data_IF_670310908874
#
_entry.id   IF_670310908874
#
_cell.length_a   1.000
_cell.length_b   1.000
_cell.length_c   1.000
_cell.angle_alpha   90.00
_cell.angle_beta   90.00
_cell.angle_gamma   90.00
#
_symmetry.space_group_name_H-M   'P 1'
#
loop_
_entity.id
_entity.type
_entity.pdbx_description
1 polymer ?
#
# COMPACT_ATOMS: atom_id res chain seq x y z
N UNK A 1 44.01 -11.18 -44.40
CA UNK A 1 42.49 -10.95 -44.94
C UNK A 1 41.71 -11.62 -43.97
N UNK A 2 41.06 -10.95 -43.25
CA UNK A 2 39.91 -9.98 -44.12
C UNK A 2 38.38 -11.10 -43.11
N UNK A 3 37.50 -10.58 -42.45
CA UNK A 3 37.46 -9.28 -42.09
C UNK A 3 36.63 -8.99 -40.80
N UNK A 4 36.59 -7.83 -39.92
CA UNK A 4 35.77 -7.52 -38.98
C UNK A 4 34.14 -7.15 -39.56
N UNK A 5 33.34 -7.37 -39.17
CA UNK A 5 32.09 -6.65 -38.71
C UNK A 5 31.66 -6.02 -37.48
N UNK A 6 31.43 -5.03 -37.12
CA UNK A 6 30.34 -3.97 -38.44
C UNK A 6 29.34 -3.73 -37.39
N UNK A 7 29.49 -3.48 -36.56
CA UNK A 7 28.17 -2.91 -35.56
C UNK A 7 27.69 -1.33 -36.18
N UNK A 8 26.30 -1.17 -36.36
CA UNK A 8 25.68 0.41 -36.98
C UNK A 8 25.78 0.96 -35.66
N UNK A 9 26.88 2.27 -34.81
CA UNK A 9 26.99 2.97 -34.14
C UNK A 9 25.43 4.37 -34.54
N UNK A 10 24.25 4.91 -34.39
CA UNK A 10 23.90 6.22 -34.49
C UNK A 10 22.50 6.05 -34.98
N UNK A 11 22.32 6.04 -33.58
CA UNK A 11 20.53 6.80 -33.66
C UNK A 11 20.56 8.06 -32.33
N UNK A 12 20.41 9.42 -32.68
CA UNK A 12 20.68 10.90 -32.50
C UNK A 12 19.45 10.76 -30.76
N UNK A 13 19.95 10.78 -29.82
CA UNK A 13 18.59 10.91 -28.64
C UNK A 13 18.09 12.61 -29.56
N UNK A 14 17.49 12.67 -29.90
CA UNK A 14 16.66 14.38 -30.27
C UNK A 14 16.00 14.40 -28.48
N UNK A 15 16.84 15.13 -27.58
CA UNK A 15 16.43 15.73 -26.50
C UNK A 15 15.32 16.45 -26.82
N UNK A 16 14.17 15.99 -26.31
CA UNK A 16 13.09 16.55 -26.47
C UNK A 16 12.52 17.49 -25.39
N UNK A 17 13.14 18.80 -25.99
CA UNK A 17 13.57 20.28 -25.39
C UNK A 17 12.14 20.62 -24.41
N UNK A 18 10.19 19.98 -25.05
CA UNK A 18 9.08 20.36 -24.07
C UNK A 18 9.04 19.79 -23.29
N UNK A 19 9.70 18.79 -22.79
CA UNK A 19 9.88 18.36 -21.55
C UNK A 19 10.76 18.82 -20.45
N UNK A 20 11.76 19.42 -21.07
CA UNK A 20 12.64 20.25 -19.81
C UNK A 20 12.02 21.20 -19.76
N UNK A 21 10.81 21.80 -20.34
CA UNK A 21 10.52 22.84 -19.69
C UNK A 21 9.48 22.53 -18.71
N UNK A 22 8.57 21.47 -18.87
CA UNK A 22 7.44 21.30 -17.86
C UNK A 22 8.26 21.13 -16.43
N UNK A 23 9.81 20.69 -16.32
CA UNK A 23 10.38 19.92 -15.03
C UNK A 23 11.17 21.13 -14.39
N UNK A 24 11.60 22.38 -14.88
CA UNK A 24 11.96 23.24 -14.94
C UNK A 24 11.14 24.44 -13.76
N UNK A 25 9.75 24.15 -14.49
CA UNK A 25 9.09 24.85 -13.63
C UNK A 25 8.53 24.61 -12.11
N UNK A 26 8.41 23.16 -12.22
CA UNK A 26 8.17 22.94 -10.88
C UNK A 26 9.24 22.94 -9.20
N UNK A 27 10.26 23.28 -10.04
CA UNK A 27 11.54 23.90 -8.64
C UNK A 27 11.24 25.50 -8.78
N UNK A 28 10.97 26.19 -9.79
CA UNK A 28 10.95 27.96 -9.76
C UNK A 28 9.75 28.66 -8.96
N UNK A 29 8.62 27.81 -8.70
CA UNK A 29 7.48 28.48 -7.82
C UNK A 29 8.11 28.36 -6.30
N UNK A 30 8.57 27.01 -6.01
CA UNK A 30 9.12 27.43 -4.29
C UNK A 30 9.72 28.18 -3.61
N UNK A 31 10.75 28.58 -5.51
CA UNK A 31 12.32 29.97 -4.62
C UNK A 31 11.09 31.53 -4.95
N UNK A 32 10.52 31.82 -5.76
CA UNK A 32 9.76 33.22 -5.25
C UNK A 32 8.48 33.46 -4.35
N UNK A 33 8.56 32.66 -3.37
CA UNK A 33 7.70 32.72 -1.87
C UNK A 33 8.16 33.06 -0.84
N UNK A 34 9.82 33.04 -1.11
CA UNK A 34 10.94 33.26 0.51
C UNK A 34 11.42 34.62 0.08
N UNK A 35 11.25 35.19 -0.52
CA UNK A 35 11.56 36.51 -1.12
C UNK A 35 11.02 37.89 -1.15
N UNK A 36 9.90 38.09 -0.03
CA UNK A 36 8.96 39.21 -0.43
C UNK A 36 9.56 40.11 1.04
N UNK A 37 10.59 41.03 1.04
CA UNK A 37 10.71 41.94 1.79
C UNK A 37 10.62 43.42 1.15
N UNK A 38 9.72 44.31 1.72
CA UNK A 38 9.19 45.47 1.43
C UNK A 38 9.68 46.38 0.26
N UNK A 39 9.06 46.67 -0.48
CA UNK A 39 9.59 47.68 -1.49
C UNK A 39 10.05 48.91 -0.73
N UNK A 40 11.49 49.02 -1.01
CA UNK A 40 11.80 50.68 -0.41
C UNK A 40 12.07 51.64 -2.36
N UNK A 41 11.78 52.31 -1.97
CA UNK A 41 11.84 53.77 -3.76
C UNK A 41 11.77 53.00 -4.89
N UNK A 42 11.26 54.84 -5.55
CA UNK A 42 10.51 54.36 -6.67
C UNK A 42 11.27 54.82 -7.86
N UNK A 43 12.20 53.71 -8.31
CA UNK A 43 13.21 54.22 -10.07
C UNK A 43 13.59 52.45 -11.13
N UNK A 44 12.29 51.67 -10.84
CA UNK A 44 12.54 51.10 -11.70
C UNK A 44 11.46 50.24 -12.35
N UNK A 45 10.30 51.67 -12.89
CA UNK A 45 8.81 50.97 -13.11
C UNK A 45 9.13 50.74 -14.71
N UNK A 46 9.91 51.73 -15.44
CA UNK A 46 9.81 51.48 -16.77
C UNK A 46 10.34 50.37 -18.09
N UNK A 47 10.78 49.41 -17.27
CA UNK A 47 11.61 48.21 -18.15
C UNK A 47 10.32 46.73 -17.46
N UNK A 48 9.42 46.68 -16.70
CA UNK A 48 8.69 45.47 -16.43
C UNK A 48 7.42 45.66 -17.34
N UNK A 49 7.49 46.92 -17.76
CA UNK A 49 6.09 46.71 -18.93
C UNK A 49 6.11 46.03 -20.15
N UNK A 50 7.16 45.94 -20.84
CA UNK A 50 7.89 45.49 -21.83
C UNK A 50 7.66 43.54 -21.93
N UNK A 51 7.80 43.50 -20.79
CA UNK A 51 7.91 42.03 -20.55
C UNK A 51 7.09 41.13 -20.11
N UNK A 52 6.14 41.65 -19.64
CA UNK A 52 4.73 41.45 -19.44
C UNK A 52 3.74 41.37 -20.67
N UNK A 53 4.11 41.99 -21.69
CA UNK A 53 3.32 41.91 -23.15
C UNK A 53 3.40 41.01 -23.87
N UNK A 54 5.15 40.15 -23.59
CA UNK A 54 5.58 38.96 -24.62
C UNK A 54 4.80 38.01 -24.43
N UNK A 55 4.24 37.69 -22.72
CA UNK A 55 3.97 36.65 -22.08
C UNK A 55 2.31 36.58 -22.72
N UNK A 56 1.76 37.71 -22.91
CA UNK A 56 0.29 37.44 -22.92
C UNK A 56 -0.20 37.20 -24.26
N UNK A 57 0.83 37.16 -25.67
CA UNK A 57 0.80 36.80 -27.37
C UNK A 57 1.00 35.42 -27.64
N UNK A 58 0.94 34.24 -26.18
CA UNK A 58 1.35 33.06 -26.77
C UNK A 58 0.10 31.92 -25.78
N UNK A 59 -1.34 32.59 -24.83
CA UNK A 59 -1.60 32.22 -24.55
C UNK A 59 -3.12 31.55 -24.83
N UNK A 60 -2.67 31.36 -26.80
CA UNK A 60 -4.19 30.80 -27.29
C UNK A 60 -4.02 29.45 -27.96
N UNK A 61 -3.51 28.50 -27.80
CA UNK A 61 -3.34 27.19 -27.85
C UNK A 61 -3.08 25.82 -27.21
N UNK A 62 -3.78 26.34 -25.84
CA UNK A 62 -4.37 25.03 -25.01
C UNK A 62 -5.42 25.66 -24.43
N UNK A 63 -6.54 25.73 -25.33
CA UNK A 63 -8.10 26.27 -24.88
C UNK A 63 -8.98 25.32 -25.57
N UNK A 64 -8.22 23.79 -24.95
CA UNK A 64 -9.55 22.72 -24.85
C UNK A 64 -10.98 22.99 -23.70
N UNK A 65 -12.01 23.29 -24.39
CA UNK A 65 -13.18 23.94 -23.83
C UNK A 65 -13.54 22.94 -22.97
N UNK A 66 -13.21 23.50 -21.59
CA UNK A 66 -14.39 22.27 -20.54
C UNK A 66 -15.97 22.70 -20.79
N UNK A 67 -16.38 21.77 -21.04
CA UNK A 67 -17.82 21.86 -21.12
C UNK A 67 -18.65 20.96 -19.65
N UNK A 68 -19.46 21.70 -19.08
CA UNK A 68 -19.77 21.41 -18.05
C UNK A 68 -20.92 20.17 -17.81
N UNK A 69 -21.56 19.67 -19.10
CA UNK A 69 -22.28 18.46 -18.97
C UNK A 69 -22.09 18.03 -20.32
N UNK A 70 -21.03 17.10 -20.21
CA UNK A 70 -21.05 16.19 -21.10
C UNK A 70 -20.69 14.65 -21.08
N UNK A 71 -21.17 13.67 -21.31
CA UNK A 71 -20.85 12.60 -21.20
C UNK A 71 -19.34 12.31 -21.35
N UNK A 72 -18.51 11.45 -20.77
CA UNK A 72 -16.86 11.21 -21.56
C UNK A 72 -16.76 10.08 -22.49
N UNK A 73 -16.27 11.28 -23.54
CA UNK A 73 -16.40 10.06 -24.64
C UNK A 73 -15.55 9.17 -24.84
N UNK A 74 -15.65 8.22 -25.64
CA UNK A 74 -15.47 6.67 -25.55
C UNK A 74 -14.19 6.55 -26.17
N UNK A 75 -13.12 6.58 -25.46
CA UNK A 75 -11.50 6.51 -26.09
C UNK A 75 -11.24 5.00 -25.38
N UNK A 76 -11.03 4.03 -26.03
CA UNK A 76 -10.38 2.89 -25.42
C UNK A 76 -9.72 2.64 -24.35
N UNK A 77 -10.06 2.41 -22.86
CA UNK A 77 -9.12 2.57 -21.87
C UNK A 77 -7.85 2.30 -21.68
N UNK A 78 -6.72 2.79 -21.59
CA UNK A 78 -5.62 2.14 -21.50
C UNK A 78 -6.05 0.78 -20.45
N UNK A 79 -5.89 -0.51 -20.66
CA UNK A 79 -5.80 -2.36 -19.84
C UNK A 79 -5.39 -1.43 -18.67
N UNK A 80 -4.10 -0.66 -17.97
CA UNK A 80 -4.07 -0.88 -16.75
C UNK A 80 -4.74 0.22 -16.08
N UNK A 81 -5.58 0.84 -16.93
CA UNK A 81 -6.06 2.24 -16.10
C UNK A 81 -7.78 1.40 -15.92
N UNK A 82 -8.17 0.19 -16.70
CA UNK A 82 -9.22 -0.53 -16.37
C UNK A 82 -8.99 -1.32 -15.12
N UNK A 83 -7.85 -1.96 -14.65
CA UNK A 83 -7.73 -2.57 -13.52
C UNK A 83 -8.55 -1.73 -12.09
N UNK A 84 -8.28 -0.77 -12.13
CA UNK A 84 -8.60 0.21 -10.82
C UNK A 84 -9.81 0.66 -11.03
N UNK A 85 -10.50 0.28 -11.82
CA UNK A 85 -12.74 0.27 -12.11
C UNK A 85 -12.60 -0.59 -11.53
N UNK A 86 -12.54 -1.52 -11.43
CA UNK A 86 -13.36 -3.16 -11.19
C UNK A 86 -12.95 -2.87 -9.84
N UNK A 87 -11.57 -3.29 -9.53
CA UNK A 87 -11.19 -3.01 -7.91
C UNK A 87 -11.46 -2.16 -6.87
N UNK A 88 -12.16 -1.34 -7.36
CA UNK A 88 -13.07 0.09 -6.87
C UNK A 88 -14.25 -0.26 -6.72
N UNK A 89 -14.85 -0.80 -7.39
CA UNK A 89 -16.31 -1.35 -7.68
C UNK A 89 -16.34 -2.38 -6.52
N UNK A 90 -15.73 -3.21 -5.73
CA UNK A 90 -15.67 -3.88 -4.92
C UNK A 90 -15.73 -3.38 -3.68
N UNK A 91 -15.65 -2.12 -3.59
CA UNK A 91 -15.59 -1.10 -2.17
C UNK A 91 -16.73 -0.05 -2.56
N UNK A 92 -17.73 -0.53 -1.61
CA UNK A 92 -18.83 0.22 -1.29
C UNK A 92 -18.36 1.50 -0.25
N UNK A 93 -17.11 1.40 0.29
CA UNK A 93 -16.87 1.69 1.94
C UNK A 93 -16.91 1.38 2.85
N UNK A 94 -17.79 0.53 2.90
CA UNK A 94 -18.14 -0.70 4.02
C UNK A 94 -17.60 -1.82 3.73
N UNK A 95 -17.57 -2.74 3.01
CA UNK A 95 -16.60 -3.67 2.41
C UNK A 95 -17.87 -4.64 1.38
N UNK A 96 -19.14 -3.93 1.44
CA UNK A 96 -19.87 -4.67 0.16
C UNK A 96 -20.01 -4.16 -0.77
N UNK A 97 -19.30 -4.06 -2.21
CA UNK A 97 -19.04 -3.39 -3.34
C UNK A 97 -19.86 -4.17 -4.42
N UNK A 98 -20.11 -3.86 -4.88
CA UNK A 98 -20.54 -5.20 -6.84
C UNK A 98 -20.32 -6.23 -7.12
N UNK A 99 -20.90 -6.86 -6.32
CA UNK A 99 -19.89 -8.53 -6.76
C UNK A 99 -19.97 -8.64 -8.57
N UNK A 100 -20.74 -8.18 -9.02
CA UNK A 100 -20.92 -8.33 -10.62
C UNK A 100 -19.61 -7.63 -11.14
N UNK A 101 -18.41 -7.15 -10.16
CA UNK A 101 -17.48 -6.68 -10.83
C UNK A 101 -16.60 -8.02 -10.94
N UNK A 102 -16.64 -8.93 -9.80
CA UNK A 102 -15.70 -9.97 -10.15
C UNK A 102 -16.10 -11.05 -11.59
N UNK A 103 -17.32 -11.17 -11.79
CA UNK A 103 -17.24 -11.72 -13.47
C UNK A 103 -16.97 -11.11 -14.22
N UNK A 104 -16.83 -9.84 -14.45
CA UNK A 104 -16.07 -8.97 -15.23
C UNK A 104 -14.70 -8.75 -15.28
N UNK A 105 -14.10 -8.94 -13.82
CA UNK A 105 -12.80 -9.40 -13.96
C UNK A 105 -12.23 -10.95 -14.46
N UNK A 106 -12.81 -11.67 -14.21
CA UNK A 106 -12.77 -13.07 -14.61
C UNK A 106 -12.86 -13.02 -15.94
N UNK A 107 -13.91 -12.81 -16.88
CA UNK A 107 -14.12 -12.56 -18.20
C UNK A 107 -12.88 -11.32 -19.11
N UNK A 108 -12.12 -10.70 -18.32
CA UNK A 108 -10.88 -9.64 -18.79
C UNK A 108 -9.79 -10.01 -19.02
N UNK A 109 -9.73 -11.52 -18.07
CA UNK A 109 -8.40 -12.26 -18.59
C UNK A 109 -7.16 -11.43 -17.89
N UNK A 110 -7.80 -10.34 -17.22
CA UNK A 110 -6.41 -9.52 -16.24
C UNK A 110 -6.28 -10.14 -14.83
N UNK A 111 -4.67 -10.20 -14.95
CA UNK A 111 -4.26 -11.55 -13.60
C UNK A 111 -4.13 -9.94 -13.09
N UNK A 112 -3.56 -8.97 -12.85
CA UNK A 112 -3.57 -8.08 -12.11
C UNK A 112 -4.51 -7.99 -11.11
N UNK A 113 -6.32 -8.85 -11.50
CA UNK A 113 -6.84 -9.22 -10.54
C UNK A 113 -6.95 -9.87 -9.62
N UNK A 114 -5.61 -10.82 -9.71
CA UNK A 114 -5.64 -11.97 -8.37
C UNK A 114 -5.32 -12.12 -7.22
N UNK A 115 -4.42 -10.77 -6.83
CA UNK A 115 -4.54 -10.03 -5.68
C UNK A 115 -5.54 -9.59 -4.99
N UNK A 116 -6.42 -8.61 -6.07
CA UNK A 116 -7.50 -7.93 -5.25
C UNK A 116 -8.42 -9.21 -4.94
N UNK A 117 -8.77 -10.61 -5.79
CA UNK A 117 -9.71 -11.72 -5.68
C UNK A 117 -9.17 -12.16 -4.15
N UNK A 118 -7.84 -12.51 -3.72
CA UNK A 118 -7.55 -12.93 -3.16
C UNK A 118 -7.68 -12.34 -1.77
N UNK A 119 -7.37 -10.87 -1.30
CA UNK A 119 -7.79 -10.06 -0.63
C UNK A 119 -9.30 -9.86 -0.34
N UNK A 120 -10.06 -10.39 -1.61
CA UNK A 120 -11.36 -10.30 -0.77
C UNK A 120 -11.74 -11.54 -0.54
N UNK A 121 -11.24 -12.67 -0.64
CA UNK A 121 -11.58 -14.06 -0.03
C UNK A 121 -11.48 -13.87 1.54
N UNK A 122 -10.65 -13.07 1.97
CA UNK A 122 -9.81 -13.24 3.08
C UNK A 122 -11.22 -12.47 4.36
N UNK A 123 -12.23 -11.32 3.10
CA UNK A 123 -12.40 -10.07 4.32
C UNK A 123 -13.93 -10.51 4.69
N UNK A 124 -14.09 -10.83 5.91
CA UNK A 124 -14.99 -11.42 7.13
C UNK A 124 -16.19 -10.38 6.53
N UNK A 125 -15.86 -9.39 6.42
CA UNK A 125 -17.03 -7.70 6.49
C UNK A 125 -17.63 -7.87 5.04
N UNK A 126 -16.73 -8.58 3.95
CA UNK A 126 -17.05 -8.00 2.68
C UNK A 126 -17.67 -9.48 1.61
N UNK A 127 -17.33 -10.76 2.32
CA UNK A 127 -17.68 -11.69 2.27
C UNK A 127 -18.82 -12.61 2.31
N UNK A 128 -19.92 -12.51 1.53
CA UNK A 128 -21.05 -13.48 1.76
C UNK A 128 -20.41 -14.92 0.78
N UNK A 129 -21.10 -16.10 0.77
CA UNK A 129 -21.00 -17.63 0.51
C UNK A 129 -20.94 -17.38 -1.41
N UNK A 130 -21.94 -16.53 -1.33
CA UNK A 130 -21.96 -16.32 -2.80
C UNK A 130 -20.84 -15.78 -3.72
N UNK A 131 -20.33 -14.64 -3.19
CA UNK A 131 -18.89 -13.79 -3.53
C UNK A 131 -18.00 -14.57 -3.39
N UNK A 132 -18.03 -15.58 -2.18
CA UNK A 132 -16.69 -16.62 -1.71
C UNK A 132 -16.15 -17.12 -3.21
N UNK A 133 -17.92 -18.18 -3.69
CA UNK A 133 -17.88 -18.93 -4.88
C UNK A 133 -17.46 -17.83 -6.06
N UNK A 134 -18.26 -17.02 -6.61
CA UNK A 134 -17.50 -16.09 -7.58
C UNK A 134 -15.99 -16.02 -7.48
N UNK A 135 -15.50 -15.12 -6.23
CA UNK A 135 -13.92 -14.90 -6.31
C UNK A 135 -12.95 -16.14 -6.14
N UNK A 136 -13.29 -17.17 -5.96
CA UNK A 136 -12.70 -18.58 -6.17
C UNK A 136 -12.75 -18.88 -7.45
N UNK A 137 -14.10 -18.92 -8.26
CA UNK A 137 -13.65 -19.52 -9.58
C UNK A 137 -13.54 -18.59 -10.63
N UNK A 138 -13.45 -16.86 -10.47
CA UNK A 138 -12.41 -16.39 -11.03
C UNK A 138 -11.07 -16.24 -10.84
N UNK A 139 -10.80 -16.63 -9.77
CA UNK A 139 -9.40 -17.04 -9.58
C UNK A 139 -8.69 -17.84 -10.33
N UNK A 140 -9.81 -19.38 -10.30
CA UNK A 140 -9.08 -20.24 -11.25
C UNK A 140 -9.31 -20.22 -12.83
N UNK A 141 -10.34 -19.46 -13.01
CA UNK A 141 -10.19 -18.79 -14.45
C UNK A 141 -8.72 -18.23 -14.82
N UNK A 142 -8.53 -17.00 -14.19
CA UNK A 142 -7.39 -16.09 -14.42
C UNK A 142 -5.73 -16.87 -13.99
N UNK A 143 -6.23 -17.92 -13.29
CA UNK A 143 -4.34 -18.32 -13.08
C UNK A 143 -4.58 -19.72 -13.31
N UNK A 144 -5.24 -20.55 -14.00
CA UNK A 144 -5.74 -21.83 -14.17
C UNK A 144 -5.35 -22.86 -13.35
N UNK A 145 -5.27 -22.46 -11.91
CA UNK A 145 -5.07 -23.51 -10.66
C UNK A 145 -6.24 -23.85 -10.25
N UNK A 146 -6.13 -25.03 -9.54
CA UNK A 146 -7.44 -26.06 -8.97
C UNK A 146 -7.98 -25.76 -7.51
N UNK A 147 -7.75 -24.49 -6.93
CA UNK A 147 -7.17 -24.53 -5.21
C UNK A 147 -8.97 -24.38 -5.22
N UNK A 148 -9.55 -24.79 -3.81
CA UNK A 148 -10.61 -24.62 -3.50
C UNK A 148 -11.53 -23.54 -3.48
N UNK A 149 -12.71 -22.93 -3.06
CA UNK A 149 -12.99 -21.71 -3.31
C UNK A 149 -12.56 -20.42 -2.08
N UNK A 150 -12.91 -21.45 -0.53
CA UNK A 150 -12.31 -20.79 0.22
C UNK A 150 -10.87 -21.27 0.66
N UNK A 151 -10.39 -22.17 0.00
CA UNK A 151 -8.47 -22.43 0.09
C UNK A 151 -7.97 -21.00 0.33
N UNK A 152 -8.34 -20.09 0.60
CA UNK A 152 -7.14 -18.87 0.86
C UNK A 152 -5.55 -19.21 1.29
N UNK A 153 -5.38 -19.89 2.21
CA UNK A 153 -4.05 -19.74 2.62
C UNK A 153 -3.41 -20.43 0.89
N UNK A 154 -3.74 -21.49 0.29
CA UNK A 154 -2.91 -21.63 -0.72
C UNK A 154 -3.25 -21.06 -1.85
N UNK A 155 -4.26 -20.02 -1.74
CA UNK A 155 -3.78 -18.49 -2.90
C UNK A 155 -2.93 -17.81 -2.32
N UNK A 156 -2.68 -17.75 -1.38
CA UNK A 156 -1.61 -16.51 -0.56
C UNK A 156 -0.42 -17.25 -1.36
N UNK A 157 0.00 -18.56 -0.72
CA UNK A 157 1.33 -19.35 -1.25
C UNK A 157 1.19 -19.35 -1.98
N UNK A 158 0.74 -19.54 -3.22
CA UNK A 158 1.04 -19.91 -4.72
C UNK A 158 0.91 -18.30 -5.17
N UNK A 159 0.52 -17.05 -4.96
CA UNK A 159 0.30 -15.91 -5.45
C UNK A 159 1.87 -15.59 -5.02
N UNK A 160 2.62 -16.10 -3.46
CA UNK A 160 3.73 -15.96 -3.06
C UNK A 160 4.94 -16.05 -4.19
N UNK A 161 4.56 -17.09 -4.66
CA UNK A 161 5.80 -18.06 -5.52
C UNK A 161 5.43 -16.78 -7.20
N UNK A 162 4.70 -16.28 -7.45
CA UNK A 162 4.83 -15.95 -8.71
C UNK A 162 5.30 -13.98 -8.81
N UNK A 163 6.37 -14.30 -9.48
CA UNK A 163 7.05 -12.97 -9.59
C UNK A 163 6.13 -12.28 -10.17
N UNK A 164 5.87 -12.68 -11.41
CA UNK A 164 5.23 -11.59 -12.62
C UNK A 164 4.04 -10.56 -12.25
N UNK A 165 3.02 -11.23 -11.42
CA UNK A 165 1.95 -10.98 -10.79
C UNK A 165 2.12 -9.68 -10.20
N UNK A 166 1.12 -8.69 -10.78
CA UNK A 166 1.32 -7.51 -9.61
C UNK A 166 -0.33 -6.83 -9.97
N UNK A 167 -0.42 -6.34 -8.62
CA UNK A 167 -1.96 -5.83 -8.26
C UNK A 167 -2.18 -4.43 -9.07
N UNK A 168 -3.22 -3.91 -9.26
CA UNK A 168 -3.79 -2.83 -10.00
C UNK A 168 -3.00 -1.63 -9.30
N UNK A 169 -2.68 -0.07 -9.63
CA UNK A 169 -1.68 0.54 -9.15
C UNK A 169 -2.33 1.18 -8.60
N UNK A 170 -3.92 1.51 -7.65
CA UNK A 170 -3.95 1.94 -6.86
C UNK A 170 -4.40 1.19 -5.75
N UNK A 171 -3.60 -0.63 -5.57
CA UNK A 171 -3.90 -1.30 -4.82
C UNK A 171 -4.05 -0.93 -3.49
N UNK A 172 -2.61 -0.24 -3.48
CA UNK A 172 -2.48 -0.09 -1.73
C UNK A 172 -3.56 0.92 -1.05
N UNK A 173 -3.46 2.11 -1.48
CA UNK A 173 -4.82 2.93 -1.42
C UNK A 173 -5.88 2.45 -1.00
N UNK A 174 -6.21 1.21 -1.84
CA UNK A 174 -7.78 0.00 -1.88
C UNK A 174 -7.58 -0.26 -0.60
N UNK A 175 -6.85 -1.25 -0.76
CA UNK A 175 -6.34 -2.23 0.83
C UNK A 175 -5.74 -1.33 1.84
N UNK A 176 -5.71 -0.31 1.80
CA UNK A 176 -5.63 0.49 3.49
C UNK A 176 -6.97 1.08 3.11
N UNK A 177 -7.85 1.37 2.44
CA UNK A 177 -9.51 1.90 2.51
C UNK A 177 -10.17 0.36 3.12
N UNK A 178 -9.88 -0.70 2.81
CA UNK A 178 -10.72 -2.24 3.75
C UNK A 178 -9.82 -1.80 5.37
N UNK A 179 -8.73 -2.04 5.52
CA UNK A 179 -8.22 -2.53 6.61
C UNK A 179 -8.89 -0.99 7.52
N UNK A 180 -9.06 -0.04 7.30
CA UNK A 180 -9.57 1.65 7.75
C UNK A 180 -11.19 0.78 8.43
N UNK A 181 -11.87 0.14 7.48
CA UNK A 181 -13.05 -0.96 8.06
C UNK A 181 -12.81 -1.45 8.92
N UNK A 182 -11.47 -2.24 9.28
CA UNK A 182 -11.72 -2.87 10.36
C UNK A 182 -11.19 -1.83 11.52
N UNK A 183 -10.33 -1.04 11.65
CA UNK A 183 -9.97 -0.23 12.35
C UNK A 183 -9.69 1.04 11.65
N UNK A 184 -9.77 2.41 12.19
CA UNK A 184 -9.46 3.36 11.78
C UNK A 184 -7.87 3.46 11.43
N UNK A 185 -6.92 3.31 12.50
CA UNK A 185 -5.64 3.20 12.58
C UNK A 185 -4.83 2.72 11.17
N UNK A 186 -5.87 1.15 11.18
CA UNK A 186 -4.58 0.11 9.95
C UNK A 186 -4.70 0.94 8.32
N UNK A 187 -5.82 1.78 8.57
CA UNK A 187 -5.43 2.21 7.12
C UNK A 187 -4.84 3.38 6.86
N UNK A 188 -4.23 3.49 8.07
CA UNK A 188 -2.52 4.31 8.34
C UNK A 188 -1.54 3.89 7.52
N UNK A 189 -1.08 2.77 7.54
CA UNK A 189 0.38 1.67 7.34
C UNK A 189 -0.03 1.84 5.41
N UNK A 190 -1.09 1.06 5.25
CA UNK A 190 -1.34 1.47 4.04
C UNK A 190 -1.93 2.58 3.22
N UNK A 191 -1.54 3.47 2.28
CA UNK A 191 -1.82 3.93 1.64
C UNK A 191 -0.69 4.85 0.41
N UNK A 192 -1.90 5.14 -0.57
CA UNK A 192 -1.33 5.31 -2.19
C UNK A 192 0.26 5.84 -2.00
N UNK A 193 1.23 5.28 -2.66
CA UNK A 193 2.62 5.68 -2.54
C UNK A 193 3.66 5.19 -1.03
N UNK A 194 2.83 4.87 -0.26
CA UNK A 194 3.88 4.31 0.83
C UNK A 194 5.07 3.37 0.34
N UNK A 195 6.22 3.94 1.20
CA UNK A 195 7.14 3.13 0.53
C UNK A 195 7.14 1.90 0.88
N UNK A 196 7.30 0.38 0.18
CA UNK A 196 6.93 -0.56 1.20
C UNK A 196 8.38 -1.47 0.27
N UNK A 197 9.23 -2.05 1.01
CA UNK A 197 10.59 -2.99 0.61
C UNK A 197 10.10 -4.64 0.49
N UNK A 198 8.81 -5.00 0.74
CA UNK A 198 7.98 -5.78 0.57
C UNK A 198 6.89 -6.19 0.00
N UNK A 199 6.39 -6.58 -1.09
CA UNK A 199 4.98 -7.20 -1.85
C UNK A 199 3.83 -6.67 -1.22
N UNK A 200 2.87 -5.45 -1.23
CA UNK A 200 1.80 -5.08 -0.59
C UNK A 200 0.61 -6.22 -0.16
N UNK A 201 0.67 -6.90 -1.34
CA UNK A 201 -0.51 -8.19 -1.38
C UNK A 201 0.41 -8.93 -0.23
N UNK A 202 1.67 -9.33 0.37
CA UNK A 202 1.78 -10.19 0.81
C UNK A 202 1.67 -9.93 2.68
N UNK A 203 0.89 -8.62 2.32
CA UNK A 203 0.94 -8.03 4.04
C UNK A 203 -0.91 -8.63 4.13
N UNK A 204 -0.97 -9.17 5.45
CA UNK A 204 -2.28 -9.48 5.77
C UNK A 204 -2.59 -9.17 7.20
N UNK A 205 -3.79 -8.83 7.38
CA UNK A 205 -4.48 -8.89 8.31
C UNK A 205 -4.68 -10.19 9.19
N UNK A 206 -3.89 -9.73 10.52
CA UNK A 206 -4.14 -11.13 11.40
C UNK A 206 -5.11 -11.70 12.64
N UNK A 207 -6.40 -10.65 12.00
CA UNK A 207 -7.47 -11.27 12.33
C UNK A 207 -7.47 -10.52 13.90
N UNK A 208 -6.74 -9.50 14.71
CA UNK A 208 -6.83 -8.51 15.84
C UNK A 208 -6.51 -7.07 15.66
N UNK A 209 -7.48 -6.14 16.05
CA UNK A 209 -7.33 -4.72 15.54
C UNK A 209 -5.72 -4.17 16.46
N UNK A 210 -5.48 -3.17 16.08
CA UNK A 210 -4.44 -2.38 16.77
C UNK A 210 -4.55 -2.39 18.38
N UNK A 211 -3.56 -2.52 18.90
CA UNK A 211 -3.61 -3.25 20.71
C UNK A 211 -4.50 -3.62 20.77
N UNK A 212 -5.37 -5.10 20.09
CA UNK A 212 -6.01 -5.75 20.50
C UNK A 212 -5.57 -6.70 21.30
N UNK A 213 -4.25 -6.85 21.30
CA UNK A 213 -3.59 -8.05 22.12
C UNK A 213 -2.85 -7.00 23.01
N UNK A 214 -3.27 -6.87 24.65
CA UNK A 214 -2.59 -5.51 25.82
C UNK A 214 -0.79 -6.50 25.77
N UNK A 215 0.14 -5.59 25.30
CA UNK A 215 0.82 -6.44 25.99
C UNK A 215 1.43 -6.04 27.76
N UNK A 216 1.88 -7.01 28.60
CA UNK A 216 2.72 -7.02 30.13
C UNK A 216 3.70 -5.54 29.60
N UNK A 217 3.27 -4.53 30.08
CA UNK A 217 4.49 -3.44 30.60
C UNK A 217 4.74 -3.17 32.24
N UNK A 218 5.83 -3.60 32.72
CA UNK A 218 6.38 -3.80 34.12
C UNK A 218 5.55 -4.48 34.80
N UNK A 219 4.86 -5.99 34.85
CA UNK A 219 4.20 -6.49 35.48
C UNK A 219 4.69 -6.81 36.86
N UNK A 220 4.04 -6.88 37.79
CA UNK A 220 4.06 -7.19 39.08
C UNK A 220 4.81 -8.71 39.18
N UNK A 221 5.83 -8.90 40.26
CA UNK A 221 6.43 -10.23 40.55
C UNK A 221 6.06 -10.58 42.12
N UNK A 222 6.52 -11.84 41.69
CA UNK A 222 6.23 -12.95 42.65
C UNK A 222 7.49 -13.54 42.56
N UNK A 223 8.13 -14.00 44.15
CA UNK A 223 9.02 -15.10 44.28
C UNK A 223 8.67 -16.40 43.63
N UNK A 224 9.59 -17.25 43.19
CA UNK A 224 9.12 -18.94 42.72
C UNK A 224 8.50 -19.68 43.80
N UNK A 225 8.79 -19.46 44.93
CA UNK A 225 8.17 -19.93 45.78
C UNK A 225 7.25 -19.35 46.21
N UNK A 226 6.16 -18.62 45.62
CA UNK A 226 4.65 -18.07 45.96
C UNK A 226 4.22 -18.30 44.89
N UNK A 227 4.56 -18.90 43.92
CA UNK A 227 4.20 -19.25 42.18
C UNK A 227 3.27 -20.42 42.70
N UNK A 228 1.77 -20.66 43.45
CA UNK A 228 1.76 -22.08 43.56
C UNK A 228 0.66 -22.13 42.43
N UNK A 229 0.45 -21.27 41.80
CA UNK A 229 -0.68 -21.28 40.27
C UNK A 229 0.62 -22.02 38.95
N UNK A 230 1.71 -22.30 39.11
CA UNK A 230 2.55 -23.10 38.72
C UNK A 230 2.72 -24.32 38.77
N UNK A 231 2.55 -25.06 37.90
CA UNK A 231 3.12 -26.89 37.61
C UNK A 231 4.17 -27.40 37.30
N UNK A 232 5.12 -28.17 38.23
CA UNK A 232 6.55 -28.47 37.85
C UNK A 232 6.51 -28.50 36.43
N UNK A 233 5.69 -28.53 35.03
CA UNK A 233 5.62 -28.93 33.95
C UNK A 233 5.68 -27.33 33.33
N UNK A 234 5.15 -26.73 34.18
CA UNK A 234 4.65 -25.61 33.19
C UNK A 234 6.20 -24.94 32.72
N UNK A 235 6.14 -24.53 31.36
CA UNK A 235 6.83 -23.68 30.63
C UNK A 235 7.13 -22.30 31.19
N UNK A 236 7.85 -21.57 31.17
CA UNK A 236 8.92 -20.57 31.56
C UNK A 236 9.69 -19.71 30.08
N UNK A 237 9.50 -18.66 30.13
CA UNK A 237 11.03 -17.88 29.56
C UNK A 237 11.51 -17.22 30.53
N UNK A 238 13.04 -17.55 30.92
CA UNK A 238 13.65 -17.43 31.61
C UNK A 238 14.72 -16.15 31.52
N UNK A 239 14.49 -14.98 31.50
CA UNK A 239 15.62 -13.54 31.37
C UNK A 239 16.80 -13.80 32.51
N UNK A 240 17.36 -13.00 31.88
CA UNK A 240 18.95 -13.09 32.77
C UNK A 240 19.71 -12.04 32.82
N UNK A 241 19.68 -11.00 33.27
CA UNK A 241 20.38 -9.30 32.74
C UNK A 241 20.95 -8.95 33.90
N UNK A 242 22.37 -8.61 34.02
CA UNK A 242 23.04 -7.96 34.90
C UNK A 242 23.05 -8.92 36.47
N UNK A 243 22.88 -10.07 36.07
CA UNK A 243 22.85 -10.95 37.62
C UNK A 243 21.17 -10.75 38.21
N UNK A 244 20.43 -10.12 37.66
CA UNK A 244 18.63 -10.91 38.23
C UNK A 244 18.15 -11.54 37.50
N UNK A 245 17.53 -12.39 37.62
CA UNK A 245 16.56 -13.49 37.03
C UNK A 245 15.37 -13.69 37.22
N UNK A 246 14.43 -13.65 36.11
CA UNK A 246 12.54 -13.77 35.79
C UNK A 246 12.63 -14.39 35.21
N UNK A 247 11.28 -14.92 35.74
CA UNK A 247 10.88 -16.55 34.72
C UNK A 247 9.23 -15.24 34.52
N UNK A 248 9.12 -15.95 32.75
CA UNK A 248 7.98 -15.05 32.48
C UNK A 248 6.85 -16.48 31.70
N UNK A 249 5.89 -16.85 32.54
CA UNK A 249 5.13 -18.32 32.69
C UNK A 249 4.56 -18.20 31.07
N UNK A 250 4.78 -19.28 30.46
CA UNK A 250 3.92 -19.34 29.08
C UNK A 250 2.94 -18.63 28.93
N UNK A 251 2.32 -20.06 30.12
CA UNK A 251 0.43 -19.51 29.98
C UNK A 251 0.11 -18.11 30.46
N UNK A 252 0.91 -17.00 30.84
CA UNK A 252 0.54 -15.67 31.16
C UNK A 252 1.05 -15.13 30.42
N UNK A 253 1.98 -15.73 29.31
CA UNK A 253 2.84 -14.75 28.09
C UNK A 253 1.61 -14.90 26.58
N UNK A 254 1.08 -16.36 26.91
CA UNK A 254 0.13 -16.72 25.60
C UNK A 254 -0.54 -15.76 25.21
N UNK A 255 -1.86 -15.09 26.06
CA UNK A 255 -2.43 -13.97 25.57
C UNK A 255 -2.46 -12.55 25.42
N UNK A 256 -0.61 -12.18 25.92
CA UNK A 256 -0.34 -11.14 25.85
C UNK A 256 0.84 -10.64 24.93
N UNK A 257 0.98 -12.05 24.34
CA UNK A 257 2.28 -12.11 23.08
C UNK A 257 3.95 -10.91 23.10
N UNK A 258 3.42 -10.14 24.36
CA UNK A 258 4.87 -9.57 24.40
C UNK A 258 4.82 -8.89 26.16
N UNK A 259 5.90 -8.89 26.95
CA UNK A 259 6.28 -8.12 27.68
C UNK A 259 7.78 -7.29 27.73
N UNK A 260 7.38 -6.08 28.10
CA UNK A 260 7.80 -5.05 27.90
C UNK A 260 8.40 -4.69 29.62
N UNK A 261 9.76 -5.41 30.05
CA UNK A 261 10.12 -4.81 31.36
C UNK A 261 11.75 -3.85 31.29
N UNK A 262 11.82 -3.93 32.74
CA UNK A 262 12.91 -3.72 33.22
C UNK A 262 13.81 -4.59 34.32
N UNK A 263 14.62 -5.43 33.78
CA UNK A 263 15.62 -6.15 34.91
C UNK A 263 17.59 -6.04 35.25
N UNK A 264 17.87 -5.71 35.79
CA UNK A 264 19.33 -5.30 36.06
C UNK A 264 19.42 -3.98 35.84
N UNK A 265 18.34 -3.23 35.88
CA UNK A 265 18.66 -1.79 35.07
C UNK A 265 18.35 -1.74 34.05
N UNK A 266 18.17 -2.66 32.63
CA UNK A 266 17.79 -2.93 31.36
C UNK A 266 16.79 -3.09 31.04
N UNK A 267 15.85 -2.14 30.31
CA UNK A 267 14.89 -2.27 29.75
C UNK A 267 15.12 -3.25 28.47
N UNK A 268 13.96 -3.81 28.94
CA UNK A 268 13.80 -5.02 27.19
C UNK A 268 12.41 -5.54 27.14
N UNK A 269 12.34 -5.88 25.62
CA UNK A 269 10.98 -6.28 25.05
C UNK A 269 11.25 -8.15 25.38
N UNK A 270 10.49 -9.02 25.42
CA UNK A 270 10.21 -10.26 25.48
C UNK A 270 9.05 -10.53 24.25
N UNK A 271 9.55 -10.76 23.30
CA UNK A 271 8.11 -11.33 22.52
C UNK A 271 8.12 -12.90 22.18
N UNK A 272 7.47 -14.01 21.43
CA UNK A 272 7.50 -15.33 21.33
C UNK A 272 6.39 -15.35 20.95
#
# INVERSE_FOLDING_TARGET
MGGVGGGPLGQKVALDLSKLVCHLRRTSISAARLAMGKPRTASRIASLTALLAALAMLATACNGQANPSGRPSSGAADPRQDSNRLMWRLYDGFGAGDHGAIGAMALSGDKTYIPVLIEYLFSPRISNSMALTEAGEALRQLSGQRFGNDDWQKWVEWLGSQETIRPPTQFVGWKGSLLRGIHPSLGNFLYEGVPARIRVEEIVWGGVVKDGIPDLRNPPHISGRAADYLQPADRVFGVSINGEHRAYPLRIMNPHEMANDVLGGEPFALAY
#
